data_IF_112442172549
#
_entry.id   IF_112442172549
#
_cell.length_a   1.000
_cell.length_b   1.000
_cell.length_c   1.000
_cell.angle_alpha   90.00
_cell.angle_beta   90.00
_cell.angle_gamma   90.00
#
_symmetry.space_group_name_H-M   'P 1'
#
loop_
_entity.id
_entity.type
_entity.pdbx_description
1 polymer ?
#
# COMPACT_ATOMS: atom_id res chain seq x y z
N UNK A 1 29.40 -10.40 -15.65
CA UNK A 1 28.18 -9.59 -15.71
C UNK A 1 27.82 -9.63 -14.03
N UNK A 2 28.08 -8.74 -13.35
CA UNK A 2 27.89 -8.92 -11.90
C UNK A 2 26.38 -8.25 -12.08
N UNK A 3 25.19 -8.86 -11.57
CA UNK A 3 23.90 -8.69 -11.49
C UNK A 3 24.03 -8.30 -10.33
N UNK A 4 23.40 -6.83 -10.28
CA UNK A 4 23.30 -5.73 -8.38
C UNK A 4 22.71 -6.84 -7.82
N UNK A 5 23.48 -7.26 -6.88
CA UNK A 5 23.07 -8.65 -5.48
C UNK A 5 21.95 -6.84 -4.77
N UNK A 6 20.59 -6.80 -5.42
CA UNK A 6 19.84 -6.24 -4.33
C UNK A 6 19.71 -7.58 -3.35
N UNK A 7 20.35 -7.33 -1.80
CA UNK A 7 19.95 -7.63 -0.79
C UNK A 7 18.55 -6.92 -0.09
N UNK A 8 17.43 -8.10 -1.34
CA UNK A 8 16.55 -7.75 -1.10
C UNK A 8 16.13 -7.84 0.50
N UNK A 9 16.06 -6.73 1.21
CA UNK A 9 15.59 -7.08 2.58
C UNK A 9 14.03 -7.24 2.50
N UNK A 10 13.70 -8.24 1.78
CA UNK A 10 12.28 -9.18 2.19
C UNK A 10 11.58 -8.09 3.65
N UNK A 11 12.17 -8.06 4.45
CA UNK A 11 12.02 -7.21 5.64
C UNK A 11 11.59 -5.53 5.44
N UNK A 12 12.11 -5.27 4.58
CA UNK A 12 11.88 -3.94 3.72
C UNK A 12 10.26 -3.59 2.97
N UNK A 13 10.10 -4.63 2.33
CA UNK A 13 8.96 -4.67 1.66
C UNK A 13 7.47 -5.14 3.14
N UNK A 14 7.96 -5.91 3.98
CA UNK A 14 7.04 -6.72 5.07
C UNK A 14 6.45 -5.27 5.75
N UNK A 15 7.83 -3.85 6.13
CA UNK A 15 7.65 -3.12 6.80
C UNK A 15 6.97 -1.73 6.07
N UNK A 16 7.44 -1.59 4.98
CA UNK A 16 7.10 -0.21 4.09
C UNK A 16 5.45 -0.58 3.60
N UNK A 17 5.07 -1.90 3.25
CA UNK A 17 3.69 -2.11 3.13
C UNK A 17 2.69 -1.32 4.06
N UNK A 18 2.67 -2.21 5.08
CA UNK A 18 2.25 -1.30 6.16
C UNK A 18 2.18 0.38 6.26
N UNK A 19 3.32 0.79 6.78
CA UNK A 19 3.77 2.16 6.63
C UNK A 19 3.16 2.91 5.82
N UNK A 20 3.01 2.52 4.18
CA UNK A 20 2.82 3.20 3.13
C UNK A 20 1.32 3.18 3.38
N UNK A 21 0.32 2.15 3.77
CA UNK A 21 -0.98 1.94 4.01
C UNK A 21 -1.32 3.01 5.16
N UNK A 22 -0.53 2.98 6.41
CA UNK A 22 -0.80 3.62 7.39
C UNK A 22 -0.39 5.35 6.82
N UNK A 23 0.43 5.61 6.61
CA UNK A 23 0.24 7.06 5.65
C UNK A 23 -0.64 7.54 4.90
N UNK A 24 -1.48 6.53 4.01
CA UNK A 24 -2.24 7.00 2.89
C UNK A 24 -3.45 6.76 3.70
N UNK A 25 -4.33 5.93 4.33
CA UNK A 25 -4.93 6.26 5.50
C UNK A 25 -5.00 7.74 6.38
N UNK A 26 -3.58 8.06 7.15
CA UNK A 26 -3.81 9.17 7.92
C UNK A 26 -3.69 10.37 6.58
N UNK A 27 -2.97 10.30 5.33
CA UNK A 27 -3.20 11.76 4.79
C UNK A 27 -5.04 11.57 4.33
N UNK A 28 -5.71 10.52 3.98
CA UNK A 28 -6.86 10.68 3.63
C UNK A 28 -7.34 11.18 4.74
N UNK A 29 -7.30 11.21 6.30
CA UNK A 29 -8.04 11.76 7.33
C UNK A 29 -8.26 13.06 7.54
N UNK A 30 -6.11 13.23 7.26
CA UNK A 30 -6.29 14.77 7.03
C UNK A 30 -6.37 15.69 6.20
N UNK A 31 -6.72 15.03 4.99
CA UNK A 31 -7.21 15.65 3.82
C UNK A 31 -8.52 15.50 3.59
N UNK A 32 -9.48 14.62 3.73
CA UNK A 32 -10.67 14.49 3.47
C UNK A 32 -10.56 13.77 2.12
N UNK A 33 -9.76 13.17 1.99
CA UNK A 33 -9.54 12.84 0.36
C UNK A 33 -10.64 11.65 -0.18
N UNK A 34 -11.07 12.09 -1.06
CA UNK A 34 -12.03 11.05 -1.55
C UNK A 34 -11.25 9.34 -1.42
N UNK A 35 -12.16 8.24 -1.81
CA UNK A 35 -11.92 7.33 -1.67
C UNK A 35 -11.29 6.73 -3.39
N UNK A 36 -11.20 7.56 -4.16
CA UNK A 36 -10.87 7.32 -5.58
C UNK A 36 -9.63 7.42 -5.29
N UNK A 37 -8.94 8.45 -4.24
CA UNK A 37 -7.15 8.95 -4.50
C UNK A 37 -6.94 8.36 -3.90
N UNK A 38 -7.22 7.59 -3.24
CA UNK A 38 -6.60 6.43 -1.61
C UNK A 38 -5.33 5.80 -2.41
N UNK A 39 -5.64 5.39 -3.65
CA UNK A 39 -5.10 4.11 -4.45
C UNK A 39 -3.71 4.96 -5.15
N UNK A 40 -4.27 6.30 -5.72
CA UNK A 40 -3.05 7.16 -6.24
C UNK A 40 -2.14 7.52 -4.86
N UNK A 41 -2.39 8.31 -4.15
CA UNK A 41 -1.79 8.68 -2.95
C UNK A 41 -0.66 7.54 -2.12
N UNK A 42 -1.37 6.20 -2.39
CA UNK A 42 -0.54 5.21 -1.58
C UNK A 42 0.85 4.87 -3.24
N UNK A 43 0.34 4.95 -4.25
CA UNK A 43 1.23 4.68 -5.25
C UNK A 43 2.24 5.64 -5.27
N UNK A 44 1.98 7.24 -5.12
CA UNK A 44 2.88 8.30 -5.06
C UNK A 44 3.70 8.39 -3.71
N UNK A 45 3.18 7.48 -2.67
CA UNK A 45 4.29 7.84 -0.99
C UNK A 45 4.95 6.58 -1.19
N UNK A 46 4.32 5.26 -1.68
CA UNK A 46 5.19 3.90 -2.25
C UNK A 46 6.54 3.97 -3.22
N UNK A 47 6.51 5.53 -4.38
CA UNK A 47 7.67 5.50 -4.57
C UNK A 47 8.47 6.99 -3.94
N UNK A 48 7.70 7.68 -3.52
CA UNK A 48 8.52 8.64 -2.70
C UNK A 48 9.56 7.96 -1.34
N UNK A 49 9.00 7.30 -0.60
CA UNK A 49 9.74 6.37 0.32
C UNK A 49 10.60 5.54 -0.34
N UNK A 50 10.49 4.80 -1.04
CA UNK A 50 11.54 3.97 -1.64
C UNK A 50 12.44 4.62 -2.46
N UNK A 51 12.24 5.85 -3.29
CA UNK A 51 13.24 6.71 -3.94
C UNK A 51 14.19 7.40 -2.71
N UNK A 52 13.50 7.63 -1.42
CA UNK A 52 14.61 8.72 -0.83
C UNK A 52 14.59 7.60 0.64
N UNK A 53 14.30 6.84 1.04
CA UNK A 53 14.48 5.79 1.82
C UNK A 53 15.79 4.56 1.46
N UNK A 54 15.25 3.70 0.47
CA UNK A 54 16.18 2.26 0.06
C UNK A 54 16.90 2.25 -0.31
N UNK A 55 16.81 3.16 -1.50
CA UNK A 55 18.30 2.68 -2.56
C UNK A 55 18.84 3.91 -2.98
N UNK A 56 19.43 4.73 -2.16
CA UNK A 56 20.34 6.04 -2.38
C UNK A 56 21.51 5.29 -3.50
N UNK A 57 21.94 4.29 -3.57
CA UNK A 57 23.25 3.19 -4.48
C UNK A 57 22.61 3.43 -5.78
N UNK A 58 20.95 2.93 -5.95
CA UNK A 58 20.47 2.85 -7.74
C UNK A 58 19.18 2.82 -7.74
N UNK A 59 19.34 4.06 -8.38
CA UNK A 59 17.31 4.59 -8.60
C UNK A 59 16.46 3.71 -9.06
N UNK A 60 17.36 3.01 -9.98
CA UNK A 60 16.07 1.68 -10.60
C UNK A 60 15.52 0.80 -9.80
N UNK A 61 16.61 0.16 -8.69
CA UNK A 61 16.03 -0.62 -7.60
C UNK A 61 14.97 -0.02 -6.91
N UNK A 62 15.15 1.27 -6.55
CA UNK A 62 14.56 2.02 -5.75
C UNK A 62 13.07 2.30 -6.47
N UNK A 63 12.51 2.71 -7.73
CA UNK A 63 11.38 2.83 -8.06
C UNK A 63 11.30 1.76 -8.70
N UNK A 64 11.24 0.28 -8.80
CA UNK A 64 10.85 -1.26 -9.23
C UNK A 64 10.56 -1.31 -7.88
N UNK A 65 10.79 -0.83 -6.19
CA UNK A 65 10.58 -1.58 -4.81
C UNK A 65 9.77 -0.51 -4.96
N UNK A 66 9.33 0.63 -5.12
CA UNK A 66 8.17 1.72 -4.57
C UNK A 66 7.44 1.61 -5.16
N UNK A 67 7.54 1.01 -6.61
CA UNK A 67 6.10 0.59 -7.58
C UNK A 67 5.46 -0.85 -6.81
N UNK A 68 6.45 -1.73 -6.34
CA UNK A 68 6.12 -2.72 -5.54
C UNK A 68 5.44 -2.69 -4.82
N UNK A 69 5.59 -1.92 -3.81
CA UNK A 69 4.82 -1.37 -2.40
C UNK A 69 3.85 -0.93 -2.29
N UNK A 70 3.96 0.66 -3.26
CA UNK A 70 2.49 1.00 -3.61
C UNK A 70 1.68 0.28 -4.49
N UNK A 71 1.30 -0.72 -5.22
CA UNK A 71 0.68 -1.94 -5.74
C UNK A 71 0.34 -2.86 -4.64
N UNK A 72 1.16 -3.56 -3.52
CA UNK A 72 0.96 -4.12 -2.76
C UNK A 72 0.03 -3.36 -1.69
N UNK A 73 0.47 -1.71 -1.60
CA UNK A 73 -0.76 -1.18 -0.53
C UNK A 73 -2.13 -0.77 -1.32
N UNK A 74 -1.79 -0.68 -2.63
CA UNK A 74 -3.20 -0.52 -3.02
C UNK A 74 -4.14 -1.56 -2.86
N UNK A 75 -3.78 -2.90 -3.01
CA UNK A 75 -4.32 -3.92 -2.85
C UNK A 75 -5.30 -4.67 -1.76
N UNK A 76 -4.45 -4.26 -0.63
CA UNK A 76 -4.59 -4.37 0.60
C UNK A 76 -5.67 -3.85 1.05
N UNK A 77 -5.85 -2.48 0.43
CA UNK A 77 -6.41 -1.18 1.22
C UNK A 77 -7.79 -1.98 0.13
N UNK A 78 -7.93 -2.10 -1.21
CA UNK A 78 -8.70 -3.09 -1.73
C UNK A 78 -9.65 -4.30 -1.27
N UNK A 79 -8.61 -5.02 -0.77
CA UNK A 79 -9.36 -6.66 0.23
C UNK A 79 -10.05 -5.84 1.03
N UNK A 80 -9.29 -5.23 1.97
CA UNK A 80 -9.75 -4.78 3.16
C UNK A 80 -11.39 -4.65 3.19
N UNK A 81 -11.33 -3.31 1.88
CA UNK A 81 -12.48 -2.66 1.91
C UNK A 81 -13.32 -3.74 1.43
N UNK A 82 -13.43 -4.24 0.60
CA UNK A 82 -13.98 -5.19 0.07
C UNK A 82 -14.48 -6.34 1.32
N UNK A 83 -13.66 -6.87 1.47
CA UNK A 83 -14.07 -7.73 3.22
C UNK A 83 -14.62 -7.10 4.25
N UNK A 84 -14.81 -6.09 4.63
CA UNK A 84 -15.79 -4.83 5.05
C UNK A 84 -17.33 -4.81 4.86
N UNK A 85 -17.24 -4.33 3.17
CA UNK A 85 -18.35 -4.41 2.84
C UNK A 85 -19.00 -5.80 3.08
N UNK A 86 -18.43 -6.70 2.83
CA UNK A 86 -19.08 -8.02 2.70
C UNK A 86 -19.34 -8.61 3.94
N UNK A 87 -18.46 -8.70 5.02
CA UNK A 87 -18.63 -8.97 6.20
C UNK A 87 -20.28 -8.22 6.76
N UNK A 88 -20.19 -6.50 6.40
CA UNK A 88 -21.27 -5.80 6.97
C UNK A 88 -22.48 -6.38 6.00
N UNK A 89 -22.87 -6.55 4.59
CA UNK A 89 -23.51 -7.18 4.26
C UNK A 89 -23.92 -8.58 4.88
N UNK A 90 -23.23 -9.67 5.36
CA UNK A 90 -23.57 -10.61 5.54
C UNK A 90 -24.41 -11.10 6.99
N UNK A 91 -24.30 -9.06 7.86
CA UNK A 91 -24.41 -9.14 9.09
C UNK A 91 -26.25 -8.78 8.73
N UNK A 92 -25.95 -7.57 7.43
CA UNK A 92 -27.49 -7.47 7.16
C UNK A 92 -28.63 -8.61 6.65
N UNK A 93 -27.48 -9.58 6.03
CA UNK A 93 -28.85 -9.69 5.20
C UNK A 93 -28.89 -11.35 6.68
N UNK A 94 -28.34 -11.34 7.64
CA UNK A 94 -28.56 -12.32 8.91
C UNK A 94 -29.70 -11.87 9.51
N UNK A 95 -29.95 -10.33 10.02
CA UNK A 95 -31.06 -10.06 10.23
C UNK A 95 -32.44 -9.96 9.45
N UNK A 96 -32.33 -10.06 8.39
CA UNK A 96 -33.56 -9.94 7.38
C UNK A 96 -34.19 -11.71 7.31
N UNK A 97 -33.56 -12.47 8.18
CA UNK A 97 -33.92 -14.13 8.58
C UNK A 97 -34.35 -14.13 9.50
N UNK A 98 -34.46 -13.48 10.68
CA UNK A 98 -34.98 -13.52 11.82
C UNK A 98 -36.08 -12.77 11.76
#
# INVERSE_FOLDING_TARGET
MDFPTIHTNFWDAVIAVPVVMILTQLIKMFFKLPNKYAALTALILGLAISIFISHRHSILAGVFMGWFYGYAAIGNYAALKTGLIAYRHKTDAKQRKN
#
